data_IF_557738768542
#
_entry.id   IF_557738768542
#
_cell.length_a   1.000
_cell.length_b   1.000
_cell.length_c   1.000
_cell.angle_alpha   90.00
_cell.angle_beta   90.00
_cell.angle_gamma   90.00
#
_symmetry.space_group_name_H-M   'P 1'
#
loop_
_entity.id
_entity.type
_entity.pdbx_description
1 polymer ?
#
# COMPACT_ATOMS: atom_id res chain seq x y z
N UNK A 1 26.69 -5.00 1.85
CA UNK A 1 25.10 -4.31 2.23
C UNK A 1 24.68 -5.64 2.02
N UNK A 2 23.40 -5.54 2.44
CA UNK A 2 22.31 -6.91 2.46
C UNK A 2 21.34 -6.87 1.70
N UNK A 3 21.17 -6.97 0.33
CA UNK A 3 20.54 -6.86 -0.94
C UNK A 3 19.29 -7.75 -0.52
N UNK A 4 17.77 -7.54 -0.65
CA UNK A 4 16.99 -7.57 -0.34
C UNK A 4 16.75 -9.42 -1.45
N UNK A 5 16.35 -10.12 -1.23
CA UNK A 5 15.79 -11.52 -1.95
C UNK A 5 14.79 -11.18 -2.92
N UNK A 6 14.89 -11.76 -3.84
CA UNK A 6 14.05 -11.66 -4.83
C UNK A 6 12.13 -11.93 -4.18
N UNK A 7 11.90 -12.66 -2.75
CA UNK A 7 11.20 -12.76 -2.18
C UNK A 7 10.50 -11.43 -1.89
N UNK A 8 11.47 -10.70 -1.00
CA UNK A 8 11.25 -9.34 -0.28
C UNK A 8 10.90 -8.43 -1.27
N UNK A 9 11.41 -8.36 -2.56
CA UNK A 9 11.17 -7.37 -3.57
C UNK A 9 9.72 -7.62 -4.25
N UNK A 10 9.44 -8.89 -4.12
CA UNK A 10 8.41 -9.20 -5.27
C UNK A 10 7.38 -7.99 -4.55
N UNK A 11 6.97 -8.75 -2.70
CA UNK A 11 6.30 -7.95 -2.19
C UNK A 11 6.05 -6.89 -1.65
N UNK A 12 7.87 -5.96 -1.72
CA UNK A 12 7.88 -5.06 -1.87
C UNK A 12 7.13 -3.88 -3.08
N UNK A 13 7.47 -4.56 -4.26
CA UNK A 13 6.82 -4.11 -5.53
C UNK A 13 5.14 -4.01 -5.95
N UNK A 14 4.80 -5.21 -4.94
CA UNK A 14 3.46 -4.98 -4.26
C UNK A 14 2.58 -3.99 -4.27
N UNK A 15 2.87 -4.08 -2.51
CA UNK A 15 2.87 -2.82 -1.57
C UNK A 15 2.89 -1.07 -2.64
N UNK A 16 4.32 -1.39 -3.39
CA UNK A 16 4.00 -0.11 -3.89
C UNK A 16 3.23 0.67 -4.87
N UNK A 17 3.04 -0.81 -5.46
CA UNK A 17 2.01 -0.44 -7.07
C UNK A 17 0.39 -0.20 -5.81
N UNK A 18 0.34 -1.06 -4.92
CA UNK A 18 -0.84 -0.71 -4.33
C UNK A 18 -1.30 0.74 -3.25
N UNK A 19 -0.25 1.06 -3.75
CA UNK A 19 0.09 2.56 -2.24
C UNK A 19 -0.06 3.50 -3.73
N UNK A 20 1.11 3.11 -4.69
CA UNK A 20 0.74 4.33 -5.99
C UNK A 20 -0.26 4.09 -6.65
N UNK A 21 -0.70 3.08 -6.99
CA UNK A 21 -1.94 3.01 -7.74
C UNK A 21 -3.80 2.14 -7.26
N UNK A 22 -4.19 2.61 -6.00
CA UNK A 22 -4.68 2.16 -5.39
C UNK A 22 -6.36 1.76 -6.36
N UNK A 23 -6.64 2.48 -6.99
CA UNK A 23 -7.62 2.24 -7.72
C UNK A 23 -7.39 0.89 -9.01
N UNK A 24 -5.91 0.83 -8.86
CA UNK A 24 -5.65 -0.95 -10.10
C UNK A 24 -6.14 -2.23 -8.98
N UNK A 25 -6.92 -2.03 -8.01
CA UNK A 25 -7.36 -3.13 -6.84
C UNK A 25 -8.93 -2.63 -6.67
N UNK A 26 -9.49 -3.99 -7.59
CA UNK A 26 -10.91 -3.87 -7.20
C UNK A 26 -11.75 -4.04 -5.93
N UNK A 27 -12.76 -4.06 -5.49
CA UNK A 27 -12.95 -4.50 -4.10
C UNK A 27 -13.40 -5.96 -3.89
N UNK A 28 -12.78 -6.75 -5.25
CA UNK A 28 -13.11 -8.48 -5.41
C UNK A 28 -11.54 -8.42 -5.11
N UNK A 29 -10.74 -7.33 -5.44
CA UNK A 29 -9.32 -7.86 -5.63
C UNK A 29 -8.80 -7.91 -4.02
N UNK A 30 -9.41 -6.76 -3.53
CA UNK A 30 -9.15 -6.52 -1.58
C UNK A 30 -9.92 -7.74 -1.15
N UNK A 31 -10.99 -7.91 -1.14
CA UNK A 31 -11.71 -9.07 -0.93
C UNK A 31 -10.76 -10.37 -0.90
N UNK A 32 -10.41 -10.98 -1.97
CA UNK A 32 -9.92 -12.12 -2.70
C UNK A 32 -8.19 -11.90 -1.80
N UNK A 33 -7.75 -10.72 -1.81
CA UNK A 33 -5.99 -10.96 -0.95
C UNK A 33 -6.53 -10.83 0.41
N UNK A 34 -7.72 -10.63 1.27
CA UNK A 34 -7.97 -10.25 2.49
C UNK A 34 -8.01 -12.27 3.00
N UNK A 35 -8.70 -12.96 1.90
CA UNK A 35 -8.97 -14.09 2.11
C UNK A 35 -7.27 -14.93 1.77
N UNK A 36 -6.52 -14.64 1.00
CA UNK A 36 -5.57 -15.09 0.81
C UNK A 36 -4.41 -15.11 1.76
N UNK A 37 -4.40 -13.97 2.12
CA UNK A 37 -3.47 -13.52 3.81
C UNK A 37 -4.07 -14.31 4.61
N UNK A 38 -4.98 -14.39 5.28
CA UNK A 38 -5.72 -15.24 6.10
C UNK A 38 -5.07 -16.92 6.19
N UNK A 39 -4.52 -17.05 5.00
CA UNK A 39 -4.19 -18.66 5.19
C UNK A 39 -2.61 -18.80 4.80
N UNK A 40 -2.25 -17.65 4.82
CA UNK A 40 -0.56 -17.64 4.27
C UNK A 40 0.23 -18.17 5.91
N UNK A 41 0.78 -18.78 5.57
CA UNK A 41 2.25 -18.76 7.29
C UNK A 41 3.33 -17.44 7.00
N UNK A 42 4.06 -17.54 8.27
CA UNK A 42 4.50 -16.85 8.35
C UNK A 42 6.00 -16.75 7.77
N UNK A 43 6.04 -16.96 6.74
CA UNK A 43 7.23 -17.16 5.88
C UNK A 43 7.29 -16.51 4.88
N UNK A 44 8.28 -15.63 4.00
CA UNK A 44 8.19 -14.53 3.49
C UNK A 44 8.56 -15.57 1.96
N UNK A 45 9.33 -16.59 1.57
CA UNK A 45 9.17 -17.49 0.68
C UNK A 45 7.91 -17.50 0.44
N UNK A 46 6.71 -18.22 1.21
CA UNK A 46 5.43 -18.50 1.21
C UNK A 46 4.83 -17.44 0.59
N UNK A 47 4.61 -16.05 1.21
CA UNK A 47 3.86 -14.67 1.50
C UNK A 47 3.77 -15.09 -0.26
N UNK A 48 4.91 -15.03 -0.60
CA UNK A 48 5.60 -13.80 -2.00
C UNK A 48 5.05 -15.00 -3.03
N UNK A 49 5.54 -16.48 -3.03
CA UNK A 49 5.07 -17.43 -3.90
C UNK A 49 3.51 -17.37 -4.00
N UNK A 50 2.56 -17.11 -2.95
CA UNK A 50 1.24 -16.79 -3.07
C UNK A 50 1.25 -16.07 -3.48
N UNK A 51 1.33 -14.99 -3.33
CA UNK A 51 1.68 -13.29 -3.96
C UNK A 51 1.57 -13.94 -6.16
N UNK A 52 2.58 -14.67 -6.14
CA UNK A 52 2.83 -14.75 -7.68
C UNK A 52 1.38 -15.29 -8.18
N UNK A 53 1.34 -16.79 -7.48
CA UNK A 53 0.24 -17.10 -8.01
C UNK A 53 -1.24 -16.71 -8.03
N UNK A 54 -1.31 -15.35 -6.92
CA UNK A 54 -2.37 -14.50 -6.89
C UNK A 54 -2.58 -13.65 -7.87
N UNK A 55 -1.26 -13.76 -8.65
CA UNK A 55 -1.31 -12.42 -10.03
C UNK A 55 -1.72 -13.35 -10.99
N UNK A 56 -1.64 -14.25 -11.31
CA UNK A 56 -2.07 -15.01 -12.56
C UNK A 56 -3.71 -14.50 -13.16
N UNK A 57 -4.71 -14.92 -12.07
CA UNK A 57 -5.90 -14.72 -12.20
C UNK A 57 -6.08 -12.99 -12.90
N UNK A 58 -4.96 -12.28 -12.41
CA UNK A 58 -5.22 -10.16 -12.19
C UNK A 58 -4.07 -9.68 -13.51
N UNK A 59 -4.06 -10.38 -14.62
CA UNK A 59 -2.82 -9.43 -15.95
C UNK A 59 -2.65 -8.28 -15.54
N UNK A 60 -3.78 -7.33 -15.20
CA UNK A 60 -3.57 -5.95 -15.21
C UNK A 60 -3.33 -5.64 -13.94
N UNK A 61 -2.45 -5.93 -12.70
CA UNK A 61 -1.87 -6.04 -11.72
C UNK A 61 -0.71 -6.30 -11.87
N UNK A 62 -0.38 -7.67 -12.84
CA UNK A 62 0.76 -8.17 -12.92
C UNK A 62 1.88 -7.39 -14.25
N UNK A 63 1.25 -6.84 -15.42
CA UNK A 63 1.42 -6.05 -16.03
C UNK A 63 2.07 -4.83 -15.53
N UNK A 64 1.41 -3.93 -14.25
CA UNK A 64 2.03 -2.85 -13.91
C UNK A 64 3.28 -3.28 -12.61
N UNK A 65 3.28 -4.40 -12.11
CA UNK A 65 4.02 -4.71 -11.41
C UNK A 65 5.03 -5.01 -12.48
N UNK A 66 5.65 -5.60 -13.62
CA UNK A 66 6.35 -6.01 -14.57
C UNK A 66 6.55 -4.27 -15.32
N UNK A 67 5.81 -2.97 -15.40
CA UNK A 67 6.09 -2.21 -15.95
C UNK A 67 6.84 -1.19 -14.68
N UNK A 68 7.24 -1.83 -13.66
CA UNK A 68 8.01 -0.89 -12.56
C UNK A 68 9.42 -0.44 -13.35
N UNK A 69 9.77 0.83 -13.09
CA UNK A 69 11.16 1.15 -13.23
C UNK A 69 12.12 0.00 -12.37
N UNK A 70 13.39 -0.21 -12.70
CA UNK A 70 14.30 -0.62 -12.43
C UNK A 70 14.98 0.49 -11.04
N UNK A 71 15.04 1.46 -11.50
CA UNK A 71 15.73 2.41 -10.44
C UNK A 71 14.80 2.57 -9.67
N UNK A 72 13.44 2.34 -9.57
CA UNK A 72 11.98 3.18 -8.50
C UNK A 72 11.90 1.69 -7.49
N UNK A 73 12.48 0.14 -7.98
CA UNK A 73 12.39 -0.74 -6.85
C UNK A 73 13.69 -0.60 -5.86
N UNK A 74 14.79 0.39 -7.06
CA UNK A 74 15.73 -0.03 -5.63
C UNK A 74 16.02 1.51 -5.16
N UNK A 75 15.10 2.66 -4.87
CA UNK A 75 14.94 3.91 -5.21
C UNK A 75 13.61 4.07 -3.86
N UNK A 76 12.56 3.91 -3.74
CA UNK A 76 12.34 3.60 -2.64
C UNK A 76 12.55 3.70 -1.26
N UNK A 77 13.54 4.65 -0.70
CA UNK A 77 14.16 4.62 -0.05
C UNK A 77 13.14 6.34 1.25
N UNK A 78 12.20 5.52 1.42
CA UNK A 78 11.25 6.72 2.14
C UNK A 78 12.48 7.12 3.27
N UNK A 79 12.31 8.50 3.75
CA UNK A 79 12.92 8.60 5.16
C UNK A 79 12.52 7.75 6.17
N UNK A 80 13.27 6.74 6.45
CA UNK A 80 13.27 5.86 7.28
C UNK A 80 13.65 4.19 6.58
N UNK A 81 13.99 4.05 5.19
CA UNK A 81 14.52 3.36 4.41
C UNK A 81 14.91 1.97 5.32
N UNK A 82 14.04 0.98 5.08
CA UNK A 82 13.91 -0.03 5.83
C UNK A 82 15.52 -0.93 5.48
N UNK A 83 16.72 -0.57 6.30
CA UNK A 83 18.21 -1.39 5.89
C UNK A 83 18.07 -3.01 6.48
N UNK A 84 17.12 -3.49 7.02
CA UNK A 84 16.54 -4.27 7.72
C UNK A 84 15.82 -5.37 6.58
N UNK A 85 16.19 -6.71 6.60
CA UNK A 85 15.54 -7.91 5.61
C UNK A 85 13.67 -7.37 6.12
N UNK A 86 13.00 -7.87 5.14
CA UNK A 86 11.24 -8.28 5.66
C UNK A 86 11.50 -9.46 6.18
N UNK A 87 10.58 -8.99 7.59
CA UNK A 87 9.97 -9.87 8.09
C UNK A 87 8.67 -10.27 7.99
N UNK A 88 8.46 -11.48 8.04
CA UNK A 88 6.91 -12.63 7.76
C UNK A 88 5.87 -11.49 7.99
N UNK A 89 5.49 -11.24 9.40
CA UNK A 89 5.07 -9.96 10.18
C UNK A 89 5.04 -8.78 9.61
N UNK A 90 5.79 -8.27 9.15
CA UNK A 90 6.03 -7.13 8.27
C UNK A 90 4.97 -7.13 6.85
N UNK A 91 5.85 -8.24 6.52
CA UNK A 91 4.94 -8.20 4.90
C UNK A 91 3.23 -8.41 5.00
N UNK A 92 3.10 -9.45 5.68
CA UNK A 92 1.70 -9.22 5.87
C UNK A 92 0.56 -8.28 6.59
N UNK A 93 1.08 -7.63 7.46
CA UNK A 93 0.61 -5.95 7.70
C UNK A 93 0.59 -4.82 6.99
N UNK A 94 1.57 -5.08 6.03
CA UNK A 94 1.72 -4.28 5.07
C UNK A 94 0.36 -4.89 3.89
N UNK A 95 0.31 -5.80 3.76
CA UNK A 95 -0.75 -6.71 2.47
C UNK A 95 -1.67 -6.51 3.07
N UNK A 96 -2.19 -6.40 4.75
CA UNK A 96 -3.43 -6.42 5.53
C UNK A 96 -4.09 -4.73 5.06
N UNK A 97 -3.13 -3.43 5.39
CA UNK A 97 -3.18 -2.40 5.00
C UNK A 97 -4.32 -2.40 3.60
N UNK A 98 -3.12 -2.91 2.67
CA UNK A 98 -3.98 -2.52 1.34
C UNK A 98 -5.07 -3.21 1.12
N UNK A 99 -5.27 -4.54 1.91
CA UNK A 99 -6.95 -4.67 1.86
C UNK A 99 -7.95 -4.13 2.81
N UNK A 100 -7.32 -3.11 3.69
CA UNK A 100 -8.02 -2.55 4.46
C UNK A 100 -8.02 -1.09 3.84
N UNK A 101 -7.43 -0.55 2.98
CA UNK A 101 -7.46 0.47 2.25
C UNK A 101 -8.72 0.64 1.05
N UNK A 102 -9.63 0.81 1.81
CA UNK A 102 -10.97 0.67 0.94
C UNK A 102 -10.83 2.57 -0.01
N UNK A 103 -10.14 2.74 -1.02
CA UNK A 103 -10.42 3.71 -2.07
C UNK A 103 -9.51 4.80 -1.45
N UNK A 104 -9.52 6.05 -1.86
CA UNK A 104 -8.28 7.15 -1.52
C UNK A 104 -9.49 7.84 -0.58
N UNK A 105 -9.15 7.54 0.58
CA UNK A 105 -9.69 8.66 1.78
C UNK A 105 -8.30 9.14 2.07
N UNK A 106 -7.82 10.40 1.56
CA UNK A 106 -7.26 11.04 2.06
C UNK A 106 -6.37 11.05 2.93
N UNK A 107 -5.24 11.04 2.96
CA UNK A 107 -3.91 10.73 3.85
C UNK A 107 -4.43 12.15 4.91
N UNK A 108 -4.51 11.67 6.01
CA UNK A 108 -5.01 12.50 7.28
C UNK A 108 -3.51 13.40 7.42
N UNK A 109 -3.33 14.71 7.06
CA UNK A 109 -3.16 15.50 7.36
C UNK A 109 -2.96 15.30 9.19
N UNK A 110 -2.67 14.67 10.05
CA UNK A 110 -2.89 15.22 11.28
C UNK A 110 -1.92 16.51 11.55
N UNK A 111 -2.37 17.24 12.38
CA UNK A 111 -1.88 18.03 13.32
C UNK A 111 -3.05 19.34 13.85
N UNK A 112 -2.97 20.09 14.42
CA UNK A 112 -3.74 19.92 16.05
C UNK A 112 -5.18 20.66 15.90
N UNK A 113 -6.07 20.30 17.24
CA UNK A 113 -7.00 21.45 17.31
C UNK A 113 -5.95 22.63 17.85
N UNK A 114 -6.76 23.42 17.51
CA UNK A 114 -7.17 25.00 17.91
C UNK A 114 -8.06 26.13 17.67
N UNK A 115 -8.75 26.33 18.23
CA UNK A 115 -9.81 27.16 18.64
C UNK A 115 -10.74 27.80 17.59
N UNK A 116 -12.49 28.34 18.07
CA UNK A 116 -13.14 29.08 17.16
C UNK A 116 -12.58 30.32 16.83
N UNK A 117 -11.75 31.13 16.36
CA UNK A 117 -11.89 32.26 15.60
C UNK A 117 -12.48 32.53 14.26
N UNK A 118 -14.39 32.90 14.27
CA UNK A 118 -14.39 33.64 12.91
C UNK A 118 -15.44 34.91 13.36
N UNK A 119 -14.50 35.66 13.09
CA UNK A 119 -14.87 37.28 12.86
C UNK A 119 -15.91 36.92 11.84
N UNK A 120 -17.14 37.54 11.68
CA UNK A 120 -17.74 37.65 10.04
C UNK A 120 -18.58 38.86 10.42
N UNK A 121 -18.54 40.17 10.68
CA UNK A 121 -18.51 40.66 9.15
C UNK A 121 -20.34 41.23 8.40
N UNK A 122 -20.20 42.54 9.16
CA UNK A 122 -21.05 43.91 8.53
C UNK A 122 -21.71 43.44 6.95
N UNK A 123 -23.13 43.48 7.36
CA UNK A 123 -23.81 44.37 6.32
C UNK A 123 -24.86 43.50 5.33
N UNK A 124 -26.17 43.90 5.59
CA UNK A 124 -26.58 44.31 4.15
C UNK A 124 -28.42 43.74 4.50
N UNK A 125 -29.36 44.55 4.52
CA UNK A 125 -30.69 44.70 3.43
C UNK A 125 -32.17 44.22 4.12
N UNK A 126 -32.71 45.37 4.31
CA UNK A 126 -34.39 45.49 4.14
C UNK A 126 -35.24 44.12 4.35
N UNK A 127 -36.19 44.53 5.53
CA UNK A 127 -37.59 44.59 4.76
C UNK A 127 -38.10 46.23 6.15
#
# INVERSE_FOLDING_TARGET
>A
MSELSPYEENILDFVKIAQNQPNLFTAEDRAALGKLLATLPDDIEQISDALALWYEDRPHILNTILDLPVEESASHRGPGGRKTRLSPKDAKDMIDNIVRQSTPSQKTQVSPPNNPQNDTISGNTQS
#
